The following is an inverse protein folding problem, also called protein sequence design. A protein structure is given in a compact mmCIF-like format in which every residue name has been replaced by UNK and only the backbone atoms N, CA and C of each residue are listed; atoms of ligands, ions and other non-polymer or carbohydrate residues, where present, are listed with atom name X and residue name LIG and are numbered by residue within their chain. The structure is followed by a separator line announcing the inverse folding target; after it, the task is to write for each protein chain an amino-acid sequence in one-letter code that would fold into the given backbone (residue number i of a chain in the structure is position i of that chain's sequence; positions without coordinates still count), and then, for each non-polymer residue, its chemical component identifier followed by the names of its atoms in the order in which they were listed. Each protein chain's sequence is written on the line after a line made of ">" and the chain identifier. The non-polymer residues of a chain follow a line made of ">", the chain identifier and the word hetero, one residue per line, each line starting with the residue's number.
data_IF_780667936991
#
_entry.id   IF_780667936991
#
_cell.length_a   1.000
_cell.length_b   1.000
_cell.length_c   1.000
_cell.angle_alpha   90.00
_cell.angle_beta   90.00
_cell.angle_gamma   90.00
#
_symmetry.space_group_name_H-M   'P 1'
#
loop_
_entity.id
_entity.type
_entity.pdbx_description
1 polymer ?
#
# COMPACT_ATOMS: atom_id res chain seq x y z
N UNK A 1 15.12 -1.63 7.15
CA UNK A 1 15.68 -0.50 6.39
C UNK A 1 13.86 -0.27 5.60
N UNK A 2 13.61 -1.15 5.15
CA UNK A 2 11.76 -1.44 4.40
C UNK A 2 11.05 -1.41 5.66
N UNK A 3 10.44 -0.30 5.53
CA UNK A 3 8.88 -0.04 6.26
C UNK A 3 7.20 -0.85 5.93
N UNK A 4 7.55 -2.17 5.34
CA UNK A 4 5.97 -2.10 4.29
C UNK A 4 4.98 -1.70 5.46
N UNK A 5 4.06 -1.12 5.21
CA UNK A 5 2.68 -0.87 5.29
C UNK A 5 1.90 -2.13 5.49
N UNK A 6 1.88 -3.58 4.72
CA UNK A 6 1.06 -4.32 4.86
C UNK A 6 1.87 -6.05 4.05
N UNK A 7 1.27 -6.49 5.41
CA UNK A 7 1.87 -7.89 4.23
C UNK A 7 0.36 -8.93 3.92
N UNK A 8 0.95 -9.54 2.75
CA UNK A 8 0.31 -10.60 2.35
C UNK A 8 0.85 -12.04 2.63
N UNK A 9 -0.35 -12.84 3.14
CA UNK A 9 -0.18 -13.98 3.11
C UNK A 9 -1.24 -15.05 2.64
N UNK A 10 -0.95 -15.78 2.20
CA UNK A 10 -1.49 -16.78 1.92
C UNK A 10 -2.03 -17.49 3.01
N UNK A 11 -3.98 -17.43 2.76
CA UNK A 11 -4.20 -18.73 4.10
C UNK A 11 -4.05 -20.07 3.69
N UNK A 12 -3.51 -20.68 4.43
CA UNK A 12 -2.91 -21.60 4.67
C UNK A 12 -2.48 -22.91 5.90
N UNK A 13 -1.97 -23.59 5.57
CA UNK A 13 -1.89 -24.86 6.46
C UNK A 13 -0.53 -23.72 7.04
N UNK A 14 0.51 -23.20 6.44
CA UNK A 14 1.68 -22.56 7.03
C UNK A 14 1.38 -21.37 7.87
N UNK A 15 0.49 -20.64 7.09
CA UNK A 15 0.00 -19.22 8.19
C UNK A 15 -0.13 -19.54 9.34
N UNK A 16 -1.27 -21.04 9.14
CA UNK A 16 -1.68 -21.36 10.75
C UNK A 16 -0.44 -21.34 11.52
N UNK A 17 0.44 -22.52 11.72
CA UNK A 17 1.70 -23.00 11.77
C UNK A 17 2.47 -21.74 12.61
N UNK A 18 2.53 -20.80 11.68
CA UNK A 18 3.51 -19.58 11.99
C UNK A 18 3.05 -18.96 12.36
N UNK A 19 1.65 -18.47 12.56
CA UNK A 19 0.59 -17.58 12.87
C UNK A 19 1.39 -17.33 14.34
N UNK A 20 1.12 -18.16 15.76
CA UNK A 20 1.79 -18.35 16.61
C UNK A 20 2.77 -17.81 17.46
N UNK A 21 4.13 -17.76 16.40
CA UNK A 21 5.51 -18.15 16.44
C UNK A 21 5.82 -16.49 16.08
N UNK A 22 5.01 -16.03 15.17
CA UNK A 22 5.11 -14.39 14.78
C UNK A 22 4.50 -13.56 15.38
N UNK A 23 3.26 -13.61 16.30
CA UNK A 23 2.67 -13.59 17.54
C UNK A 23 2.90 -12.66 18.11
N UNK A 24 4.10 -14.01 18.75
CA UNK A 24 5.04 -14.10 20.07
C UNK A 24 5.97 -13.06 19.59
N UNK A 25 6.71 -13.14 18.41
CA UNK A 25 7.53 -12.16 17.97
C UNK A 25 7.55 -11.20 18.19
N UNK A 26 6.22 -10.60 17.76
CA UNK A 26 5.80 -8.85 17.33
C UNK A 26 5.52 -8.55 18.83
N UNK A 27 5.03 -9.71 19.48
CA UNK A 27 4.85 -9.10 21.36
C UNK A 27 6.58 -8.85 21.77
N UNK A 28 7.48 -9.60 21.47
CA UNK A 28 8.60 -9.64 22.34
C UNK A 28 9.61 -8.40 21.51
N UNK A 29 9.49 -8.34 20.18
CA UNK A 29 9.97 -6.77 19.57
C UNK A 29 9.57 -5.54 20.33
N UNK A 30 8.26 -5.70 19.84
CA UNK A 30 7.22 -4.25 19.83
C UNK A 30 7.02 -3.91 18.87
N UNK A 31 7.30 -5.14 17.74
CA UNK A 31 7.34 -4.57 16.25
C UNK A 31 6.03 -4.99 15.25
N UNK A 32 5.29 -4.24 15.20
CA UNK A 32 3.77 -5.37 14.63
C UNK A 32 3.91 -5.09 13.24
N UNK A 33 3.66 -6.35 12.72
CA UNK A 33 3.21 -6.37 11.56
C UNK A 33 1.17 -6.43 11.12
N UNK A 34 1.52 -5.41 10.04
CA UNK A 34 -0.62 -5.44 9.66
C UNK A 34 -0.48 -6.35 8.56
N UNK A 35 -0.96 -7.62 9.02
CA UNK A 35 -0.76 -9.11 8.11
C UNK A 35 -2.35 -9.22 7.42
N UNK A 36 -2.64 -9.35 6.55
CA UNK A 36 -3.83 -9.73 5.02
C UNK A 36 -3.82 -11.28 4.99
N UNK A 37 -4.23 -12.01 5.17
CA UNK A 37 -5.00 -13.27 5.15
C UNK A 37 -5.41 -13.21 3.57
N UNK A 38 -4.78 -13.81 2.62
CA UNK A 38 -5.69 -13.79 1.31
C UNK A 38 -5.89 -15.46 0.81
N UNK A 39 -7.13 -15.86 0.74
CA UNK A 39 -7.40 -17.26 0.41
C UNK A 39 -7.23 -16.87 -1.18
N UNK A 40 -6.30 -18.38 -1.47
CA UNK A 40 -6.03 -18.81 -2.77
C UNK A 40 -6.97 -18.66 -3.34
N UNK A 41 -7.29 -17.78 -4.60
CA UNK A 41 -8.36 -17.67 -5.35
C UNK A 41 -7.71 -18.18 -6.65
N UNK A 42 -8.50 -19.74 -7.51
CA UNK A 42 -8.44 -19.87 -8.49
C UNK A 42 -6.92 -19.87 -9.29
N UNK A 43 -6.79 -20.15 -10.50
CA UNK A 43 -5.98 -20.34 -11.44
C UNK A 43 -5.14 -19.31 -11.17
N UNK A 44 -3.55 -19.76 -11.44
CA UNK A 44 -2.35 -18.81 -10.87
C UNK A 44 -2.31 -18.46 -12.35
N UNK A 45 -2.48 -18.56 -13.14
CA UNK A 45 -2.45 -17.81 -15.16
C UNK A 45 -3.29 -16.47 -14.64
N UNK A 46 -4.62 -16.79 -13.44
CA UNK A 46 -5.29 -15.67 -13.72
C UNK A 46 -4.68 -14.35 -12.59
N UNK A 47 -4.44 -14.88 -11.64
CA UNK A 47 -4.02 -14.07 -10.29
C UNK A 47 -2.67 -13.57 -10.80
N UNK A 48 -1.95 -13.88 -12.15
CA UNK A 48 -0.33 -13.03 -12.69
C UNK A 48 -1.10 -11.93 -13.38
N UNK A 49 -2.53 -12.11 -13.90
CA UNK A 49 -2.71 -11.59 -14.91
C UNK A 49 -2.86 -10.33 -14.80
N UNK A 50 -2.74 -9.62 -12.87
CA UNK A 50 -2.67 -8.06 -12.81
C UNK A 50 -1.48 -7.57 -12.72
N UNK A 51 -0.08 -8.83 -12.57
CA UNK A 51 1.05 -8.30 -12.64
C UNK A 51 1.91 -7.82 -13.63
N UNK A 52 1.21 -9.26 -14.80
CA UNK A 52 1.46 -8.99 -16.63
C UNK A 52 1.14 -8.26 -16.74
N UNK A 53 0.03 -7.58 -16.72
CA UNK A 53 -0.29 -6.11 -17.62
C UNK A 53 0.57 -4.80 -16.88
N UNK A 54 0.61 -4.91 -15.50
CA UNK A 54 1.51 -3.66 -15.19
C UNK A 54 3.29 -3.87 -15.75
N UNK A 55 3.97 -5.15 -15.72
CA UNK A 55 5.14 -5.53 -16.24
C UNK A 55 4.77 -5.35 -17.79
N UNK A 56 3.61 -5.22 -18.72
CA UNK A 56 3.74 -4.93 -19.96
C UNK A 56 3.36 -3.50 -20.38
N UNK A 57 2.97 -2.88 -19.24
CA UNK A 57 2.74 -1.16 -19.40
C UNK A 57 4.30 -0.40 -19.27
N UNK A 58 5.45 -1.19 -18.78
CA UNK A 58 6.61 -0.79 -17.94
C UNK A 58 6.36 0.13 -16.39
N UNK A 59 5.36 -0.60 -15.96
CA UNK A 59 5.47 0.05 -14.69
C UNK A 59 5.75 -1.22 -13.32
N UNK A 60 6.57 -1.76 -13.57
CA UNK A 60 7.77 -2.67 -12.54
C UNK A 60 8.78 -2.20 -13.06
N UNK A 61 9.34 -1.52 -12.29
CA UNK A 61 11.28 -1.91 -11.99
C UNK A 61 11.68 -2.96 -11.16
N UNK A 62 13.01 -3.48 -11.77
CA UNK A 62 13.93 -4.30 -11.07
C UNK A 62 15.29 -3.76 -10.94
N UNK A 63 15.96 -3.87 -9.85
CA UNK A 63 17.15 -3.58 -9.53
C UNK A 63 18.19 -4.19 -10.41
N UNK A 64 18.95 -3.10 -11.11
CA UNK A 64 20.27 -3.51 -12.33
C UNK A 64 21.11 -4.29 -11.76
N UNK A 65 21.45 -4.47 -10.80
CA UNK A 65 22.54 -4.94 -9.91
C UNK A 65 21.61 -5.77 -8.22
N UNK A 66 21.29 -7.09 -8.98
CA UNK A 66 20.95 -7.52 -7.63
C UNK A 66 20.76 -9.24 -7.79
N UNK A 67 21.67 -9.98 -6.93
CA UNK A 67 22.01 -11.67 -6.71
C UNK A 67 20.17 -12.15 -7.51
N UNK A 68 19.03 -11.80 -7.11
CA UNK A 68 17.91 -12.25 -7.25
C UNK A 68 17.07 -12.07 -8.25
N UNK A 69 17.70 -10.78 -9.13
CA UNK A 69 16.85 -10.28 -10.19
C UNK A 69 17.05 -11.55 -11.33
N UNK A 70 18.43 -11.82 -11.88
CA UNK A 70 18.38 -12.70 -12.63
C UNK A 70 17.58 -14.18 -12.59
N UNK A 71 17.19 -14.56 -11.70
CA UNK A 71 16.53 -15.55 -11.61
C UNK A 71 15.13 -15.30 -11.33
N UNK A 72 14.84 -14.22 -11.07
CA UNK A 72 13.32 -13.86 -10.82
C UNK A 72 12.52 -13.46 -12.40
N UNK A 73 13.21 -12.98 -13.44
CA UNK A 73 13.06 -12.83 -14.48
C UNK A 73 13.36 -14.29 -15.31
N UNK A 74 13.74 -15.21 -15.45
CA UNK A 74 14.19 -16.84 -15.53
C UNK A 74 12.83 -17.33 -15.52
N UNK A 75 12.30 -17.40 -14.05
CA UNK A 75 11.14 -17.71 -13.40
C UNK A 75 9.72 -17.10 -14.23
N UNK A 76 9.30 -16.06 -14.23
CA UNK A 76 8.98 -14.95 -15.08
C UNK A 76 8.68 -15.87 -16.71
N UNK A 77 9.43 -16.08 -16.98
CA UNK A 77 9.86 -16.06 -18.54
C UNK A 77 9.23 -17.66 -18.64
N UNK A 78 9.86 -18.16 -17.69
CA UNK A 78 9.51 -19.85 -17.82
C UNK A 78 8.00 -20.15 -17.56
N UNK A 79 7.12 -19.13 -17.16
CA UNK A 79 5.88 -19.13 -16.60
C UNK A 79 4.80 -19.29 -17.47
N UNK A 80 3.88 -20.08 -17.75
CA UNK A 80 2.97 -20.85 -16.18
C UNK A 80 3.72 -22.36 -16.24
N UNK A 81 5.00 -22.77 -17.31
CA UNK A 81 4.98 -23.70 -17.65
C UNK A 81 6.64 -24.66 -16.35
N UNK A 82 7.20 -23.56 -16.03
CA UNK A 82 8.34 -23.50 -15.07
C UNK A 82 8.20 -24.42 -14.10
N UNK A 83 8.96 -25.07 -13.19
CA UNK A 83 9.68 -25.88 -12.48
C UNK A 83 9.34 -25.19 -10.54
N UNK A 84 9.39 -23.66 -11.09
CA UNK A 84 9.25 -22.92 -10.16
C UNK A 84 8.53 -21.54 -10.01
N UNK A 85 7.61 -21.14 -9.50
CA UNK A 85 7.08 -20.12 -9.34
C UNK A 85 6.46 -18.80 -8.33
N UNK A 86 7.15 -19.33 -7.54
CA UNK A 86 7.06 -19.02 -5.85
C UNK A 86 7.29 -17.28 -6.43
N UNK A 87 8.12 -16.83 -7.23
CA UNK A 87 8.28 -15.14 -7.47
C UNK A 87 7.27 -14.72 -8.28
N UNK A 88 6.64 -15.67 -9.20
CA UNK A 88 5.57 -15.23 -9.92
C UNK A 88 4.50 -15.07 -8.77
N UNK A 89 4.04 -15.50 -8.01
CA UNK A 89 2.73 -16.05 -7.15
C UNK A 89 3.37 -15.10 -5.71
N UNK A 90 4.45 -14.45 -5.67
CA UNK A 90 4.71 -13.31 -4.40
C UNK A 90 4.50 -12.25 -5.16
N UNK A 91 4.83 -11.98 -7.36
CA UNK A 91 4.48 -10.74 -7.80
C UNK A 91 2.81 -10.68 -7.80
N UNK A 92 2.26 -11.55 -8.10
CA UNK A 92 0.44 -11.67 -8.63
C UNK A 92 -0.09 -11.27 -7.37
N UNK A 93 0.05 -11.79 -5.90
CA UNK A 93 -0.63 -11.03 -4.35
C UNK A 93 0.19 -9.40 -4.59
N UNK A 94 1.40 -9.04 -5.08
CA UNK A 94 1.43 -7.60 -4.93
C UNK A 94 0.69 -7.23 -6.07
N UNK A 95 0.39 -7.51 -6.86
CA UNK A 95 -0.69 -6.87 -8.39
C UNK A 95 -2.10 -7.03 -7.60
N UNK A 96 -2.72 -7.72 -6.70
CA UNK A 96 -3.99 -7.79 -6.39
C UNK A 96 -4.06 -6.70 -5.53
N UNK A 97 -2.93 -6.53 -4.57
CA UNK A 97 -3.05 -5.62 -3.80
C UNK A 97 -2.85 -4.15 -3.94
N UNK A 98 -1.69 -4.03 -5.25
CA UNK A 98 -2.30 -3.10 -5.65
C UNK A 98 -3.53 -2.61 -6.44
N UNK A 99 -4.48 -3.47 -7.13
CA UNK A 99 -5.84 -3.25 -7.41
C UNK A 99 -6.76 -2.92 -6.26
N UNK A 100 -6.24 -2.97 -5.11
CA UNK A 100 -7.42 -2.48 -3.76
C UNK A 100 -6.75 -1.26 -3.31
N UNK A 101 -5.27 -0.59 -3.52
CA UNK A 101 -5.07 0.53 -3.46
C UNK A 101 -5.75 1.56 -3.99
N UNK A 102 -6.66 2.33 -3.50
CA UNK A 102 -7.16 3.41 -4.20
C UNK A 102 -5.69 4.51 -3.89
N UNK A 103 -5.43 5.17 -4.51
CA UNK A 103 -4.61 6.30 -4.72
C UNK A 103 -4.54 6.81 -3.73
N UNK A 104 -4.03 7.13 -2.97
CA UNK A 104 -4.10 8.25 -1.86
C UNK A 104 -5.23 9.71 -2.41
N UNK A 105 -6.65 9.86 -2.47
CA UNK A 105 -7.42 11.32 -2.62
C UNK A 105 -6.03 12.53 -3.10
N UNK A 106 -5.80 13.29 -3.39
CA UNK A 106 -4.95 14.27 -3.40
C UNK A 106 -5.65 14.85 -1.96
N UNK A 107 -4.88 15.17 -1.12
CA UNK A 107 -5.71 16.10 0.30
C UNK A 107 -6.72 17.06 -0.20
N UNK A 108 -7.98 16.35 -0.35
CA UNK A 108 -9.24 17.44 -0.61
C UNK A 108 -8.87 18.91 0.05
N UNK A 109 -8.69 19.71 -0.86
CA UNK A 109 -8.88 21.44 0.03
C UNK A 109 -9.76 21.31 0.77
N UNK A 110 -9.83 21.58 2.29
CA UNK A 110 -10.69 21.28 3.18
C UNK A 110 -11.79 21.91 2.60
N UNK A 111 -13.10 21.15 2.37
CA UNK A 111 -14.42 21.92 2.10
C UNK A 111 -14.49 23.37 2.44
N UNK A 112 -14.48 24.32 1.78
CA UNK A 112 -14.80 25.68 2.71
C UNK A 112 -16.00 25.27 3.83
N UNK A 113 -15.70 26.09 4.80
CA UNK A 113 -16.47 25.50 6.20
C UNK A 113 -17.63 25.91 5.63
N UNK A 114 -18.83 25.60 5.64
CA UNK A 114 -20.35 26.01 5.24
C UNK A 114 -20.57 27.25 6.13
N UNK A 115 -21.45 28.13 4.79
CA UNK A 115 -21.60 30.06 5.41
C UNK A 115 -22.02 29.51 6.87
N UNK A 116 -22.12 29.97 7.68
CA UNK A 116 -22.90 30.04 9.75
C UNK A 116 -22.33 28.70 10.18
N UNK A 117 -22.02 27.74 9.84
CA UNK A 117 -20.82 26.78 10.60
C UNK A 117 -20.23 27.49 11.52
N UNK A 118 -19.84 26.49 12.80
CA UNK A 118 -19.11 27.00 13.74
C UNK A 118 -17.95 27.00 13.33
N UNK A 119 -16.82 26.68 12.74
CA UNK A 119 -15.80 26.37 12.06
C UNK A 119 -15.98 27.93 11.17
N UNK A 120 -16.56 28.12 10.48
CA UNK A 120 -16.60 29.32 9.53
C UNK A 120 -16.89 30.62 10.31
N UNK A 121 -17.42 30.27 11.46
CA UNK A 121 -17.46 31.71 12.36
C UNK A 121 -16.12 31.90 12.83
N UNK A 122 -15.46 30.76 13.64
CA UNK A 122 -14.15 30.71 13.99
C UNK A 122 -13.19 31.17 12.96
N UNK A 123 -13.05 31.01 11.74
CA UNK A 123 -12.24 31.46 10.95
C UNK A 123 -12.75 33.35 9.97
N UNK A 124 -13.74 33.31 10.72
CA UNK A 124 -14.28 34.77 10.20
C UNK A 124 -14.26 35.91 11.32
N UNK A 125 -14.40 35.14 12.72
CA UNK A 125 -13.96 35.74 13.38
C UNK A 125 -12.33 35.92 13.49
N UNK A 126 -11.27 35.13 13.17
CA UNK A 126 -9.85 35.37 13.12
C UNK A 126 -9.64 36.92 12.61
N UNK A 127 -10.54 36.41 11.07
CA UNK A 127 -10.01 37.48 10.32
C UNK A 127 -10.79 39.01 10.34
N UNK A 128 -11.49 39.05 11.07
CA UNK A 128 -12.51 40.03 11.71
C UNK A 128 -11.35 40.80 13.00
N UNK A 129 -10.73 40.46 13.52
CA UNK A 129 -10.20 40.87 14.54
C UNK A 129 -8.46 40.99 13.94
N UNK A 130 -8.31 40.21 12.95
CA UNK A 130 -6.96 40.82 12.20
C UNK A 130 -7.30 42.05 11.43
N UNK A 131 -8.05 42.48 11.04
CA UNK A 131 -8.70 43.41 10.24
C UNK A 131 -9.32 44.54 11.27
N UNK A 132 -9.40 44.36 12.82
CA UNK A 132 -9.89 45.16 13.49
C UNK A 132 -8.23 45.73 13.96
N UNK A 133 -6.84 45.21 14.55
CA UNK A 133 -6.21 44.81 15.18
C UNK A 133 -5.50 45.96 13.28
N UNK A 134 -5.30 45.90 12.58
CA UNK A 134 -4.73 46.43 11.55
C UNK A 134 -5.10 48.18 11.36
N UNK A 135 -6.33 48.06 11.16
CA UNK A 135 -7.08 49.40 11.45
C UNK A 135 -6.43 50.30 12.65
N UNK A 136 -6.41 49.94 13.75
CA UNK A 136 -6.11 50.59 14.78
C UNK A 136 -4.60 50.48 14.71
N UNK A 137 -4.30 50.08 14.07
CA UNK A 137 -2.13 50.12 13.91
C UNK A 137 -2.23 51.46 13.01
N UNK A 138 -2.99 51.99 12.23
CA UNK A 138 -2.76 52.98 10.85
C UNK A 138 -2.72 54.55 11.86
N UNK A 139 -3.10 54.58 12.66
CA UNK A 139 -2.96 56.03 13.59
C UNK A 139 -1.72 56.24 13.99
#
# INVERSE_FOLDING_TARGET
>A
KHKPLLWWAERGHISKAIGPFLYKRMRETGIYINMIEVTPASDKTQRAQSIAARVAMGKVYFPKVSWWTERAIDEMMAFPNGNHDDFVDALAYIGLGLGHQFAPSQASTKPKPREGSFQWLKDNDKAWQRAKQAASAGF
#
